data_IF_187592594110
#
_entry.id   IF_187592594110
#
_cell.length_a   1.000
_cell.length_b   1.000
_cell.length_c   1.000
_cell.angle_alpha   90.00
_cell.angle_beta   90.00
_cell.angle_gamma   90.00
#
_symmetry.space_group_name_H-M   'P 1'
#
loop_
_entity.id
_entity.type
_entity.pdbx_description
1 polymer ?
#
# COMPACT_ATOMS: atom_id res chain seq x y z
N UNK A 1 -4.24 0.85 9.21
CA UNK A 1 -4.14 0.65 10.58
C UNK A 1 -4.58 2.62 9.93
N UNK A 2 -4.50 3.54 8.94
CA UNK A 2 -4.89 4.30 8.43
C UNK A 2 -5.88 5.39 8.97
N UNK A 3 -7.54 4.66 9.57
CA UNK A 3 -8.21 4.84 10.14
C UNK A 3 -8.08 5.56 11.66
N UNK A 4 -7.06 5.08 12.15
CA UNK A 4 -6.55 5.77 13.32
C UNK A 4 -6.35 6.95 13.64
N UNK A 5 -5.55 7.26 12.26
CA UNK A 5 -4.60 8.47 12.45
C UNK A 5 -6.10 9.74 11.94
N UNK A 6 -7.16 9.35 11.59
CA UNK A 6 -8.74 10.04 11.83
C UNK A 6 -9.93 10.10 13.33
N UNK A 7 -8.98 9.50 13.82
CA UNK A 7 -9.65 9.52 15.29
C UNK A 7 -11.22 8.52 15.12
N UNK A 8 -11.52 7.67 14.14
CA UNK A 8 -12.22 6.99 14.08
C UNK A 8 -12.32 6.11 14.90
N UNK A 9 -13.65 5.68 15.37
CA UNK A 9 -14.40 5.15 16.36
C UNK A 9 -14.10 3.57 16.38
N UNK A 10 -13.13 2.73 16.78
CA UNK A 10 -12.77 1.49 16.34
C UNK A 10 -14.32 0.28 16.92
N UNK A 11 -15.38 1.05 16.86
CA UNK A 11 -16.67 0.37 17.50
C UNK A 11 -17.50 0.31 16.35
N UNK A 12 -17.18 1.02 14.77
CA UNK A 12 -17.76 0.88 13.93
C UNK A 12 -16.89 -0.45 12.95
N UNK A 13 -18.27 -1.51 12.48
CA UNK A 13 -17.74 -2.42 12.27
C UNK A 13 -17.09 -2.53 10.58
N UNK A 14 -17.35 -1.58 9.94
CA UNK A 14 -16.89 -0.81 8.58
C UNK A 14 -15.18 -0.60 8.87
N UNK A 15 -15.06 -0.11 9.73
CA UNK A 15 -13.51 0.27 10.20
C UNK A 15 -12.88 -0.92 10.68
N UNK A 16 -12.89 -1.34 11.57
CA UNK A 16 -12.77 -2.69 11.68
C UNK A 16 -12.18 -3.83 10.25
N UNK A 17 -13.25 -3.84 9.50
CA UNK A 17 -13.25 -4.53 8.39
C UNK A 17 -11.89 -4.01 7.93
N UNK A 18 -12.13 -3.13 7.47
CA UNK A 18 -11.26 -1.88 6.64
C UNK A 18 -9.24 -2.69 7.27
N UNK A 19 -9.41 -2.76 8.58
CA UNK A 19 -8.20 -2.67 9.14
C UNK A 19 -7.67 -4.03 9.02
N UNK A 20 -8.49 -4.94 9.12
CA UNK A 20 -8.09 -6.42 9.02
C UNK A 20 -8.10 -6.65 7.74
N UNK A 21 -8.91 -6.06 6.64
CA UNK A 21 -8.33 -6.67 5.04
C UNK A 21 -6.98 -6.13 4.49
N UNK A 22 -6.93 -4.66 5.54
CA UNK A 22 -5.12 -3.86 5.11
C UNK A 22 -4.19 -4.33 5.69
N UNK A 23 -4.16 -4.88 6.82
CA UNK A 23 -3.28 -5.80 7.44
C UNK A 23 -1.96 -6.69 6.72
N UNK A 24 -2.48 -6.92 6.40
CA UNK A 24 -1.61 -8.41 5.57
C UNK A 24 -0.79 -7.50 3.73
N UNK A 25 -1.34 -6.85 3.92
CA UNK A 25 -0.92 -5.18 2.93
C UNK A 25 0.43 -4.58 3.50
N UNK A 26 0.17 -4.60 4.93
CA UNK A 26 1.35 -3.70 5.71
C UNK A 26 2.09 -4.54 6.46
N UNK A 27 1.82 -5.95 6.87
CA UNK A 27 2.89 -6.76 7.17
C UNK A 27 4.23 -6.49 6.75
N UNK A 28 4.54 -6.93 5.44
CA UNK A 28 5.63 -6.98 4.46
C UNK A 28 6.46 -5.58 4.69
N UNK A 29 6.17 -4.12 5.20
CA UNK A 29 6.38 -3.59 5.97
C UNK A 29 6.72 -3.25 7.09
N UNK A 30 6.19 -3.76 8.32
CA UNK A 30 5.85 -3.86 9.19
C UNK A 30 7.57 -3.75 10.04
N UNK A 31 8.03 -2.30 10.94
CA UNK A 31 8.74 -2.33 11.34
C UNK A 31 9.81 -1.72 10.74
N UNK A 32 9.55 -1.05 9.43
CA UNK A 32 10.23 -0.17 8.54
C UNK A 32 11.01 1.15 9.54
N UNK A 33 9.43 1.50 10.09
CA UNK A 33 9.70 2.47 10.63
C UNK A 33 9.72 3.07 11.48
N UNK A 34 10.05 3.53 12.75
CA UNK A 34 10.18 3.74 14.75
C UNK A 34 8.48 3.87 14.11
N UNK A 35 7.96 3.62 15.09
CA UNK A 35 6.74 3.97 15.60
C UNK A 35 6.48 5.23 16.38
N UNK A 36 6.40 6.32 16.25
CA UNK A 36 6.38 7.96 17.00
C UNK A 36 5.14 7.16 17.59
N UNK A 37 4.75 6.83 18.21
CA UNK A 37 3.87 7.27 19.70
C UNK A 37 3.47 8.79 20.39
N UNK A 38 3.38 9.61 19.34
CA UNK A 38 3.25 10.58 19.89
C UNK A 38 1.62 10.98 21.00
N UNK A 39 1.96 11.64 22.11
CA UNK A 39 1.04 11.83 23.31
C UNK A 39 0.08 12.43 22.70
N UNK A 40 -1.36 11.89 22.50
CA UNK A 40 -1.98 12.34 22.14
C UNK A 40 -3.13 11.79 20.74
N UNK A 41 -2.91 10.34 20.67
CA UNK A 41 -3.53 9.66 19.96
C UNK A 41 -3.63 9.65 18.02
N UNK A 42 -2.68 10.97 17.67
CA UNK A 42 -2.53 10.89 16.50
C UNK A 42 -0.93 10.02 16.08
N UNK A 43 -0.65 8.83 15.67
CA UNK A 43 -0.57 8.17 15.23
C UNK A 43 0.16 8.16 13.87
N UNK A 44 1.11 9.03 13.75
CA UNK A 44 1.24 8.82 11.80
C UNK A 44 1.96 7.68 11.48
N UNK A 45 1.15 6.77 10.57
CA UNK A 45 1.55 5.57 10.27
C UNK A 45 2.25 5.56 9.22
N UNK A 46 3.96 5.99 8.77
CA UNK A 46 4.48 6.23 8.03
C UNK A 46 4.60 4.17 7.08
N UNK A 47 4.23 3.84 7.77
CA UNK A 47 4.25 2.68 7.15
C UNK A 47 3.13 2.07 6.11
N UNK A 48 1.82 2.50 6.36
CA UNK A 48 0.98 2.82 5.31
C UNK A 48 0.99 3.57 4.14
N UNK A 49 2.03 4.70 4.42
CA UNK A 49 1.64 5.51 3.28
C UNK A 49 3.22 5.39 2.46
N UNK A 50 4.47 4.71 3.32
CA UNK A 50 5.38 3.65 2.31
C UNK A 50 4.73 2.54 1.20
N UNK A 51 4.01 1.98 2.18
CA UNK A 51 3.47 0.81 1.74
C UNK A 51 2.62 0.94 0.39
N UNK A 52 1.68 2.48 0.22
CA UNK A 52 0.93 3.24 -0.73
C UNK A 52 2.04 3.15 -1.86
N UNK A 53 3.27 3.81 -1.71
CA UNK A 53 4.43 4.14 -2.83
C UNK A 53 4.76 2.83 -3.30
N UNK A 54 5.23 1.61 -2.92
CA UNK A 54 5.74 1.05 -2.74
C UNK A 54 4.65 0.25 -3.78
N UNK A 55 3.75 -0.37 -3.58
CA UNK A 55 2.65 -0.54 -4.38
C UNK A 55 2.32 -0.16 -6.06
N UNK A 56 2.52 1.47 -5.92
CA UNK A 56 2.05 2.01 -6.96
C UNK A 56 3.42 1.61 -7.88
N UNK A 57 4.66 2.09 -7.21
CA UNK A 57 6.06 1.49 -8.16
C UNK A 57 5.68 0.31 -8.84
N UNK A 58 5.33 -0.82 -7.86
CA UNK A 58 5.67 -2.12 -8.52
C UNK A 58 4.35 -2.19 -9.56
N UNK A 59 2.81 -1.69 -9.08
CA UNK A 59 2.22 -1.42 -10.65
C UNK A 59 2.82 -0.57 -11.72
N UNK A 60 3.96 0.34 -11.04
CA UNK A 60 4.24 0.78 -12.49
C UNK A 60 5.15 0.23 -13.63
N UNK A 61 5.86 -0.77 -12.82
CA UNK A 61 6.64 -1.63 -13.15
C UNK A 61 5.80 -2.84 -13.84
N UNK A 62 4.96 -2.90 -13.59
CA UNK A 62 4.21 -4.08 -14.11
C UNK A 62 3.52 -4.13 -15.55
N UNK A 63 2.85 -2.63 -15.75
CA UNK A 63 2.51 -1.93 -16.35
C UNK A 63 4.04 -1.49 -17.90
N UNK A 64 4.54 -0.97 -17.55
CA UNK A 64 5.81 -0.97 -18.23
C UNK A 64 6.21 -2.37 -18.38
N UNK A 65 6.63 -3.07 -18.06
CA UNK A 65 6.64 -4.94 -18.07
C UNK A 65 5.80 -5.25 -19.68
N UNK A 66 4.26 -4.86 -19.32
CA UNK A 66 3.79 -5.60 -19.85
C UNK A 66 3.43 -5.08 -21.69
N UNK A 67 3.63 -3.77 -21.54
CA UNK A 67 4.17 -2.98 -22.49
C UNK A 67 5.30 -3.25 -23.49
N UNK A 68 6.36 -3.53 -22.72
CA UNK A 68 7.56 -3.70 -23.30
C UNK A 68 7.87 -5.16 -24.37
N UNK A 69 6.73 -5.84 -23.38
CA UNK A 69 6.64 -7.78 -24.01
C UNK A 69 5.46 -7.66 -24.80
N UNK A 70 4.25 -7.15 -25.15
CA UNK A 70 3.26 -6.45 -26.19
C UNK A 70 4.72 -6.25 -27.01
N UNK A 71 5.03 -4.56 -27.25
CA UNK A 71 5.39 -4.34 -28.12
C UNK A 71 6.75 -5.14 -28.75
N UNK A 72 7.66 -5.76 -28.06
CA UNK A 72 8.49 -7.44 -28.51
C UNK A 72 7.38 -8.29 -29.07
N UNK A 73 6.16 -8.61 -29.06
CA UNK A 73 5.71 -9.52 -29.77
C UNK A 73 5.48 -9.06 -30.91
N UNK A 74 4.55 -7.62 -31.02
CA UNK A 74 4.23 -7.21 -32.33
C UNK A 74 5.67 -7.07 -33.50
N UNK A 75 6.55 -6.67 -32.66
CA UNK A 75 7.39 -6.71 -33.90
C UNK A 75 8.06 -7.68 -34.58
N UNK A 76 7.76 -9.09 -34.25
CA UNK A 76 8.59 -10.17 -34.39
C UNK A 76 7.12 -10.78 -35.23
N UNK A 77 6.05 -10.09 -35.55
CA UNK A 77 4.82 -10.87 -36.58
C UNK A 77 4.96 -10.10 -37.53
N UNK A 78 5.56 -8.72 -37.77
CA UNK A 78 6.09 -8.23 -39.23
C UNK A 78 6.93 -7.89 -39.98
N UNK A 79 7.34 -9.05 -39.80
CA UNK A 79 8.83 -9.53 -40.62
C UNK A 79 8.67 -10.86 -41.08
#
# INVERSE_FOLDING_TARGET
>A
MLLKLFGASTGAPFVRWLYETTQPLLEPFAGIFPSPSISGGFVIEFTAIFAIMIYAFIGYLATAALEAVVFYGKRRHSE
#
